data_IF_041173856157
#
_entry.id   IF_041173856157
#
_cell.length_a   1.000
_cell.length_b   1.000
_cell.length_c   1.000
_cell.angle_alpha   90.00
_cell.angle_beta   90.00
_cell.angle_gamma   90.00
#
_symmetry.space_group_name_H-M   'P 1'
#
loop_
_entity.id
_entity.type
_entity.pdbx_description
1 polymer ?
#
# COMPACT_ATOMS: atom_id res chain seq x y z
N UNK A 1 11.95 -5.62 -16.39
CA UNK A 1 10.28 -5.62 -15.72
C UNK A 1 9.58 -4.59 -16.40
N UNK A 2 8.56 -5.16 -17.34
CA UNK A 2 7.95 -3.88 -18.28
C UNK A 2 6.56 -3.68 -17.61
N UNK A 3 6.58 -2.39 -16.55
CA UNK A 3 5.59 -2.34 -15.79
C UNK A 3 4.47 -1.64 -16.89
N UNK A 4 3.59 -2.50 -16.52
CA UNK A 4 2.08 -2.41 -17.19
C UNK A 4 1.51 -1.17 -17.00
N UNK A 5 0.50 -0.24 -18.01
CA UNK A 5 0.31 0.92 -18.11
C UNK A 5 -0.62 1.54 -16.17
N UNK A 6 -1.44 0.49 -15.96
CA UNK A 6 -2.21 0.35 -15.01
C UNK A 6 -1.55 0.37 -13.89
N UNK A 7 -0.17 -0.54 -13.51
CA UNK A 7 0.43 -0.64 -12.35
C UNK A 7 1.20 1.05 -12.20
N UNK A 8 1.66 1.64 -13.35
CA UNK A 8 2.12 3.22 -13.41
C UNK A 8 1.17 3.93 -13.24
N UNK A 9 -0.12 4.09 -12.98
CA UNK A 9 -1.23 4.85 -12.82
C UNK A 9 -0.94 4.62 -11.10
N UNK A 10 -1.27 3.50 -10.90
CA UNK A 10 -1.21 3.28 -9.24
C UNK A 10 0.16 3.71 -8.26
N UNK A 11 1.24 3.52 -8.93
CA UNK A 11 2.38 4.04 -8.30
C UNK A 11 2.48 5.76 -8.75
N UNK A 12 1.74 6.24 -9.74
CA UNK A 12 1.04 7.61 -9.46
C UNK A 12 0.31 8.22 -8.65
N UNK A 13 -0.64 7.57 -8.28
CA UNK A 13 -1.30 7.67 -6.91
C UNK A 13 -0.81 8.04 -5.96
N UNK A 14 -0.15 6.49 -5.03
CA UNK A 14 1.19 6.65 -4.22
C UNK A 14 1.48 7.99 -3.87
N UNK A 15 2.62 8.14 -5.26
CA UNK A 15 3.88 9.47 -4.97
C UNK A 15 2.54 10.50 -5.14
N UNK A 16 1.40 10.83 -5.57
CA UNK A 16 0.89 12.04 -5.42
C UNK A 16 0.55 12.14 -3.97
N UNK A 17 -0.07 10.54 -3.17
CA UNK A 17 -0.49 10.84 -1.60
C UNK A 17 0.97 10.98 -1.01
N UNK A 18 2.15 10.28 -1.09
CA UNK A 18 3.44 10.79 -0.11
C UNK A 18 3.42 11.82 -0.60
N UNK A 19 3.33 12.98 -1.85
CA UNK A 19 3.85 14.59 -1.96
C UNK A 19 2.76 15.16 -1.22
N UNK A 20 1.27 14.88 -0.62
CA UNK A 20 0.54 15.43 0.07
C UNK A 20 0.43 15.16 1.47
N UNK A 21 1.38 14.03 1.67
CA UNK A 21 1.94 13.86 3.22
C UNK A 21 3.13 14.65 3.77
N UNK A 22 3.84 14.79 3.21
CA UNK A 22 5.09 15.40 2.85
C UNK A 22 4.95 16.69 2.89
N UNK A 23 3.51 17.66 2.20
CA UNK A 23 3.56 19.22 1.80
C UNK A 23 2.65 19.34 3.46
N UNK A 24 2.15 18.25 3.65
CA UNK A 24 1.01 18.20 5.00
C UNK A 24 2.01 18.10 6.11
N UNK A 25 2.81 17.92 6.07
CA UNK A 25 4.30 17.74 7.17
C UNK A 25 4.95 19.04 7.16
N UNK A 26 5.62 19.52 6.12
CA UNK A 26 5.71 20.69 5.86
C UNK A 26 5.29 21.72 6.96
N UNK A 27 4.23 22.14 6.56
CA UNK A 27 3.29 23.01 7.07
C UNK A 27 3.62 23.13 8.24
N UNK A 28 3.40 22.10 8.83
CA UNK A 28 3.71 22.10 10.20
C UNK A 28 4.95 22.64 10.95
N UNK A 29 5.29 22.71 9.99
CA UNK A 29 7.00 23.39 10.81
C UNK A 29 7.82 22.13 11.35
N UNK A 30 9.13 23.10 12.06
CA UNK A 30 10.30 22.18 12.73
C UNK A 30 9.95 22.20 14.43
N UNK A 31 9.64 21.13 15.14
CA UNK A 31 9.41 21.18 16.71
C UNK A 31 10.77 20.83 17.44
N UNK A 32 10.69 21.60 18.29
CA UNK A 32 11.71 21.51 19.40
C UNK A 32 11.78 20.25 19.94
N UNK A 33 12.73 19.70 20.62
CA UNK A 33 13.16 17.99 20.81
C UNK A 33 12.24 17.80 22.23
N UNK A 34 11.56 18.84 22.99
CA UNK A 34 10.84 18.14 23.89
C UNK A 34 9.06 18.18 23.75
N UNK A 35 8.82 19.24 22.46
CA UNK A 35 7.43 19.22 21.95
C UNK A 35 7.18 18.04 20.95
N UNK A 36 8.60 17.41 20.01
CA UNK A 36 8.55 16.29 19.68
C UNK A 36 8.54 14.83 20.80
N UNK A 37 8.94 15.26 21.74
CA UNK A 37 8.73 13.56 23.04
C UNK A 37 7.15 13.86 23.48
N UNK A 38 6.68 14.95 23.44
CA UNK A 38 4.82 14.85 23.88
C UNK A 38 4.65 14.51 22.47
N UNK A 39 4.25 14.99 22.02
CA UNK A 39 4.03 14.47 20.02
C UNK A 39 4.04 12.98 19.80
N UNK A 40 5.18 12.39 19.87
CA UNK A 40 5.65 11.00 19.80
C UNK A 40 4.78 10.16 20.46
N UNK A 41 5.03 10.47 21.72
CA UNK A 41 3.65 9.94 23.18
C UNK A 41 2.58 9.36 23.04
N UNK A 42 1.95 11.12 21.86
CA UNK A 42 0.26 10.85 21.90
C UNK A 42 0.31 10.61 20.14
N UNK A 43 1.32 10.50 19.63
CA UNK A 43 0.87 9.72 18.55
C UNK A 43 1.44 8.35 18.26
N UNK A 44 1.96 8.29 19.21
CA UNK A 44 2.12 6.25 19.15
C UNK A 44 0.98 5.46 18.90
N UNK A 45 -0.13 5.70 19.80
CA UNK A 45 -1.68 5.01 19.85
C UNK A 45 -2.14 5.41 17.92
N UNK A 46 -1.60 6.12 17.89
CA UNK A 46 -2.20 6.50 16.21
C UNK A 46 -1.69 5.77 15.18
N UNK A 47 -0.05 5.71 15.36
CA UNK A 47 1.24 5.01 14.85
C UNK A 47 0.24 3.36 14.75
N UNK A 48 0.01 3.20 16.02
CA UNK A 48 -0.43 1.71 16.83
C UNK A 48 -1.46 1.44 15.37
N UNK A 49 -2.55 2.06 15.81
CA UNK A 49 -3.68 1.91 15.07
C UNK A 49 -3.40 2.09 13.44
N UNK A 50 -2.86 2.62 12.93
CA UNK A 50 -2.23 2.83 11.68
C UNK A 50 -2.03 1.50 11.50
N UNK A 51 -0.77 0.92 11.92
CA UNK A 51 0.01 -0.30 11.30
C UNK A 51 -1.38 -1.09 11.32
N UNK A 52 -1.96 -1.21 12.82
CA UNK A 52 -2.85 -2.82 12.90
C UNK A 52 -3.92 -2.57 12.01
N UNK A 53 -4.37 -1.54 11.33
CA UNK A 53 -5.80 -1.67 10.10
C UNK A 53 -5.10 -1.87 8.79
N UNK A 54 -3.24 -1.84 8.48
CA UNK A 54 -2.48 -1.88 6.89
C UNK A 54 -2.70 -3.42 7.56
N UNK A 55 -2.26 -3.83 8.22
CA UNK A 55 -2.20 -5.97 8.18
C UNK A 55 -3.11 -6.04 8.31
N UNK A 56 -4.67 -5.71 8.94
CA UNK A 56 -5.50 -6.01 8.50
C UNK A 56 -6.55 -5.71 7.25
N UNK A 57 -6.45 -4.81 6.81
CA UNK A 57 -6.64 -4.91 5.29
C UNK A 57 -5.66 -5.44 4.62
N UNK A 58 -4.33 -5.92 4.42
CA UNK A 58 -3.55 -6.50 3.62
C UNK A 58 -3.84 -7.67 3.69
N UNK A 59 -3.94 -8.66 4.65
CA UNK A 59 -4.44 -9.60 5.12
C UNK A 59 -6.32 -9.90 4.66
N UNK A 60 -6.91 -8.76 3.84
CA UNK A 60 -8.09 -9.06 3.97
C UNK A 60 -7.76 -9.05 1.86
N UNK A 61 -7.17 -7.76 1.43
CA UNK A 61 -6.87 -7.96 0.49
C UNK A 61 -6.30 -9.44 -0.38
N UNK A 62 -5.11 -10.01 0.70
CA UNK A 62 -4.49 -11.59 -0.02
C UNK A 62 -5.94 -12.49 0.34
N UNK A 63 -6.68 -12.66 1.01
CA UNK A 63 -7.94 -13.37 1.04
C UNK A 63 -8.83 -12.95 -0.47
N UNK A 64 -9.09 -11.49 -0.25
CA UNK A 64 -9.98 -11.39 -1.59
C UNK A 64 -9.54 -11.77 -2.77
N UNK A 65 -8.02 -11.62 -3.18
CA UNK A 65 -7.52 -12.05 -4.59
C UNK A 65 -7.56 -13.42 -4.76
N UNK A 66 -7.23 -14.36 -3.14
CA UNK A 66 -7.42 -15.85 -3.51
C UNK A 66 -8.81 -16.03 -4.04
N UNK A 67 -9.86 -15.61 -3.06
CA UNK A 67 -11.26 -16.19 -3.44
C UNK A 67 -11.44 -15.57 -4.88
N UNK A 68 -10.81 -14.08 -5.76
CA UNK A 68 -10.93 -13.79 -6.67
C UNK A 68 -10.13 -15.06 -7.67
N UNK A 69 -9.25 -15.17 -7.60
CA UNK A 69 -8.71 -16.29 -8.55
C UNK A 69 -9.10 -18.01 -8.44
N UNK A 70 -10.12 -18.17 -7.26
CA UNK A 70 -10.95 -19.31 -7.30
C UNK A 70 -12.33 -19.24 -8.35
N UNK A 71 -13.00 -17.99 -8.19
CA UNK A 71 -14.00 -18.16 -8.92
C UNK A 71 -13.64 -17.90 -10.34
N UNK A 72 -12.14 -17.39 -10.78
CA UNK A 72 -11.84 -17.18 -11.98
C UNK A 72 -11.23 -18.62 -12.80
N UNK A 73 -11.03 -19.35 -11.99
CA UNK A 73 -10.36 -20.91 -12.58
C UNK A 73 -11.37 -21.69 -12.99
N UNK A 74 -12.83 -21.31 -12.39
CA UNK A 74 -14.17 -21.90 -12.32
C UNK A 74 -15.03 -21.37 -13.84
N UNK A 75 -14.76 -20.63 -14.04
CA UNK A 75 -15.48 -19.58 -15.75
C UNK A 75 -14.81 -20.28 -16.46
N UNK A 76 -15.69 -20.44 -17.38
CA UNK A 76 -15.45 -21.19 -18.85
C UNK A 76 -14.62 -19.79 -20.06
N UNK A 77 -14.46 -18.71 -19.56
CA UNK A 77 -13.85 -17.23 -19.88
C UNK A 77 -12.30 -18.29 -19.80
N UNK A 78 -11.49 -18.22 -20.98
CA UNK A 78 -10.13 -18.58 -20.53
C UNK A 78 -9.32 -16.78 -20.30
N UNK A 79 -9.46 -16.67 -18.56
CA UNK A 79 -8.72 -15.39 -18.62
C UNK A 79 -7.04 -15.47 -19.12
N UNK A 80 -6.66 -14.69 -19.80
CA UNK A 80 -5.71 -14.58 -20.35
C UNK A 80 -4.52 -14.58 -18.93
N UNK A 81 -3.31 -15.45 -19.58
CA UNK A 81 -2.32 -15.29 -18.54
C UNK A 81 -1.94 -14.05 -18.04
N UNK A 82 -2.08 -12.95 -18.55
CA UNK A 82 -1.57 -11.32 -17.91
C UNK A 82 -2.66 -10.99 -16.50
N UNK A 83 -4.23 -11.99 -16.55
CA UNK A 83 -4.45 -11.23 -15.22
C UNK A 83 -3.63 -11.92 -14.24
N UNK A 84 -3.61 -13.59 -14.17
CA UNK A 84 -2.62 -13.86 -13.36
C UNK A 84 -1.31 -13.22 -12.98
N UNK A 85 -0.51 -13.45 -13.80
CA UNK A 85 0.68 -12.14 -13.69
C UNK A 85 0.39 -10.64 -12.73
N UNK A 86 -0.79 -9.57 -13.13
CA UNK A 86 -1.32 -8.83 -12.60
C UNK A 86 -1.77 -9.22 -10.96
N UNK A 87 -1.86 -10.47 -10.62
CA UNK A 87 -3.18 -10.90 -9.32
C UNK A 87 -1.44 -11.26 -8.84
N UNK A 88 -0.46 -11.72 -9.33
CA UNK A 88 0.45 -11.86 -9.00
C UNK A 88 1.56 -11.05 -8.11
N UNK A 89 1.34 -9.40 -9.40
CA UNK A 89 2.28 -8.58 -8.67
C UNK A 89 1.27 -7.84 -7.49
N UNK A 90 0.26 -7.70 -7.29
CA UNK A 90 -0.63 -7.21 -6.22
C UNK A 90 -0.03 -8.22 -5.29
N UNK A 91 0.02 -9.21 -4.97
CA UNK A 91 -0.27 -9.92 -3.72
C UNK A 91 1.25 -10.12 -2.87
N UNK A 92 2.39 -9.88 -4.29
CA UNK A 92 3.80 -9.39 -3.88
C UNK A 92 4.16 -8.47 -3.06
N UNK A 93 3.66 -7.04 -3.85
CA UNK A 93 3.46 -5.88 -3.21
C UNK A 93 2.39 -5.73 -1.63
N UNK A 94 1.30 -6.38 -1.65
CA UNK A 94 0.53 -6.24 -0.39
C UNK A 94 1.42 -7.41 0.35
N UNK A 95 2.37 -8.54 -0.12
CA UNK A 95 3.13 -9.06 1.28
C UNK A 95 4.20 -8.34 1.52
N UNK A 96 4.60 -7.77 0.85
CA UNK A 96 5.74 -6.60 1.74
C UNK A 96 5.52 -5.11 2.33
N UNK A 97 4.15 -4.87 2.41
CA UNK A 97 3.33 -4.27 2.63
C UNK A 97 2.83 -4.38 4.49
N UNK A 98 2.51 -5.29 3.89
CA UNK A 98 1.97 -6.88 5.74
C UNK A 98 3.33 -6.76 6.56
N UNK A 99 4.16 -7.39 5.59
CA UNK A 99 5.47 -7.11 6.75
C UNK A 99 6.23 -6.15 7.28
N UNK A 100 6.12 -4.75 6.29
CA UNK A 100 6.73 -3.81 6.77
C UNK A 100 5.56 -3.04 7.80
N UNK A 101 4.27 -3.60 7.87
CA UNK A 101 3.86 -2.69 8.67
C UNK A 101 3.84 -3.56 10.13
N UNK A 102 4.38 -4.86 9.72
CA UNK A 102 3.98 -5.56 11.35
C UNK A 102 5.90 -5.44 12.17
N UNK A 103 7.02 -5.31 11.34
CA UNK A 103 7.93 -4.50 11.66
C UNK A 103 7.61 -2.93 11.87
N UNK A 104 7.20 -2.41 11.30
CA UNK A 104 7.35 -1.28 11.87
C UNK A 104 6.30 -0.92 13.41
N UNK A 105 5.02 -1.24 13.49
CA UNK A 105 4.24 -1.95 14.67
C UNK A 105 4.93 -2.28 15.51
N UNK A 106 6.28 -3.63 15.66
CA UNK A 106 6.58 -4.28 16.63
C UNK A 106 8.15 -2.75 16.91
N UNK A 107 8.05 -1.97 16.34
CA UNK A 107 9.67 -1.21 16.12
C UNK A 107 8.68 0.33 17.17
N UNK A 108 7.44 0.43 16.83
CA UNK A 108 6.67 1.55 17.25
C UNK A 108 6.35 1.02 19.01
N UNK A 109 6.07 0.18 19.35
CA UNK A 109 5.61 -0.45 20.46
C UNK A 109 6.96 -0.60 21.52
N UNK A 110 8.13 -0.87 21.30
CA UNK A 110 9.25 -0.97 21.93
C UNK A 110 9.41 0.64 22.85
N UNK A 111 9.62 -0.09 24.21
CA UNK A 111 9.32 1.66 24.68
C UNK A 111 10.93 2.02 24.99
N UNK A 112 11.07 2.70 23.79
CA UNK A 112 12.60 3.47 23.66
C UNK A 112 12.49 4.54 24.65
N UNK A 113 11.01 5.41 24.39
CA UNK A 113 11.16 6.69 25.00
C UNK A 113 11.57 6.13 26.79
N UNK A 114 11.15 5.20 27.10
CA UNK A 114 11.75 4.99 28.87
C UNK A 114 13.03 4.54 28.93
N UNK A 115 14.18 4.96 27.96
CA UNK A 115 15.09 4.62 28.49
C UNK A 115 15.94 5.92 29.13
N UNK A 116 16.01 5.76 29.82
CA UNK A 116 17.16 7.41 30.84
C UNK A 116 18.14 7.78 30.07
N UNK A 117 18.66 6.99 29.07
CA UNK A 117 20.09 7.45 28.43
C UNK A 117 19.82 7.90 27.23
N UNK A 118 18.78 8.66 26.76
CA UNK A 118 18.99 8.76 24.68
C UNK A 118 18.56 10.43 25.07
N UNK A 119 19.85 10.64 24.47
CA UNK A 119 19.64 12.42 24.16
C UNK A 119 18.63 13.04 23.69
N UNK A 120 18.02 13.80 23.72
CA UNK A 120 16.96 15.14 23.47
C UNK A 120 17.08 15.11 21.90
N UNK A 121 18.28 15.07 21.07
CA UNK A 121 17.91 15.22 19.59
C UNK A 121 17.65 14.01 19.20
N UNK A 122 17.37 12.64 19.84
CA UNK A 122 17.18 11.64 19.28
C UNK A 122 15.70 11.37 19.21
N UNK A 123 15.18 12.16 20.04
CA UNK A 123 13.78 11.96 19.89
C UNK A 123 13.08 12.69 18.37
N UNK A 124 13.68 13.95 18.24
CA UNK A 124 13.33 14.71 16.48
C UNK A 124 13.76 13.82 15.97
N UNK A 125 14.77 12.46 15.67
CA UNK A 125 15.11 11.78 14.26
C UNK A 125 14.20 11.22 14.81
N UNK A 126 13.56 10.23 15.64
CA UNK A 126 12.66 8.86 16.02
C UNK A 126 10.94 9.24 15.49
N UNK A 127 10.89 10.95 15.80
CA UNK A 127 9.63 11.15 15.34
C UNK A 127 9.52 11.39 13.83
N UNK A 128 10.92 12.20 13.04
CA UNK A 128 10.44 12.33 11.65
C UNK A 128 10.91 11.51 10.76
N UNK A 129 12.12 9.97 11.79
CA UNK A 129 11.53 8.71 10.76
C UNK A 129 10.22 7.72 11.14
N UNK A 130 9.74 7.63 12.15
CA UNK A 130 8.08 7.40 12.46
C UNK A 130 6.73 8.05 11.69
N UNK A 131 7.48 9.52 11.14
CA UNK A 131 6.42 10.30 10.40
C UNK A 131 6.32 9.48 8.77
N UNK A 132 8.17 9.06 8.44
CA UNK A 132 8.20 9.08 7.30
C UNK A 132 7.70 7.99 6.85
N UNK A 133 7.92 6.44 7.73
CA UNK A 133 7.74 5.32 7.80
C UNK A 133 5.96 5.46 7.65
N UNK A 134 5.48 6.20 8.39
CA UNK A 134 3.81 6.14 8.03
C UNK A 134 3.61 6.77 7.02
N UNK A 135 3.86 8.20 6.36
CA UNK A 135 3.95 8.12 5.09
C UNK A 135 4.22 7.09 3.81
N UNK A 136 5.20 6.24 3.84
CA UNK A 136 5.41 5.51 3.04
C UNK A 136 4.64 4.42 3.23
N UNK A 137 3.89 3.84 4.15
CA UNK A 137 3.31 2.61 4.56
C UNK A 137 1.86 3.10 4.08
N UNK A 138 1.21 4.28 4.50
CA UNK A 138 0.03 4.79 3.79
C UNK A 138 -0.02 4.62 2.29
N UNK A 139 0.98 5.55 1.77
CA UNK A 139 1.20 5.54 0.22
C UNK A 139 1.22 4.23 -0.10
N UNK A 140 1.74 3.15 -0.19
CA UNK A 140 1.91 1.84 -0.14
C UNK A 140 0.72 0.99 -0.49
N UNK A 141 -0.32 1.42 0.69
CA UNK A 141 -1.40 0.64 0.86
C UNK A 141 -2.15 0.93 -0.07
N UNK A 142 -2.38 2.64 -0.29
CA UNK A 142 -3.27 3.11 -1.58
C UNK A 142 -2.74 2.69 -2.84
N UNK A 143 -1.70 2.10 -2.99
CA UNK A 143 -1.04 1.50 -4.30
C UNK A 143 -1.66 0.02 -4.69
N UNK A 144 -1.63 -0.56 -3.44
CA UNK A 144 -2.47 -1.89 -3.42
C UNK A 144 -3.49 -1.57 -3.73
N UNK A 145 -4.53 -0.91 -3.03
CA UNK A 145 -6.32 -0.80 -3.25
C UNK A 145 -5.92 -0.50 -4.67
N UNK A 146 -5.51 0.37 -5.44
CA UNK A 146 -5.81 1.21 -6.86
C UNK A 146 -5.38 -0.38 -7.81
N UNK A 147 -4.30 -1.01 -7.41
CA UNK A 147 -4.26 -2.29 -8.30
C UNK A 147 -5.09 -2.95 -8.07
N UNK A 148 -5.69 -3.45 -7.03
CA UNK A 148 -6.72 -4.23 -6.36
C UNK A 148 -8.27 -3.74 -7.43
N UNK A 149 -8.64 -2.70 -7.23
CA UNK A 149 -9.55 -2.04 -7.89
C UNK A 149 -9.58 -2.38 -9.13
N UNK A 150 -8.06 -1.60 -10.39
CA UNK A 150 -8.01 -2.40 -11.67
C UNK A 150 -8.30 -3.95 -12.10
N UNK A 151 -7.98 -4.86 -11.36
CA UNK A 151 -7.99 -6.28 -11.19
C UNK A 151 -9.39 -6.28 -11.00
N UNK A 152 -10.39 -5.88 -9.89
CA UNK A 152 -11.70 -5.97 -10.08
C UNK A 152 -12.62 -5.64 -11.44
N UNK A 153 -12.01 -4.12 -11.90
CA UNK A 153 -12.64 -3.82 -13.11
C UNK A 153 -12.54 -5.10 -14.35
N UNK A 154 -10.87 -5.69 -14.61
CA UNK A 154 -10.50 -6.35 -15.60
C UNK A 154 -11.34 -7.40 -15.52
N UNK A 155 -11.81 -7.85 -14.11
CA UNK A 155 -13.00 -9.21 -14.31
C UNK A 155 -14.20 -8.92 -14.41
N UNK A 156 -14.48 -7.66 -13.99
CA UNK A 156 -15.94 -7.16 -14.27
C UNK A 156 -16.14 -7.22 -15.39
N UNK A 157 -15.82 -6.59 -16.43
CA UNK A 157 -15.47 -6.57 -17.85
C UNK A 157 -15.01 -7.75 -18.60
N UNK A 158 -14.28 -8.29 -18.38
CA UNK A 158 -13.88 -9.68 -18.99
C UNK A 158 -15.06 -11.12 -18.95
N UNK A 159 -15.21 -11.28 -17.09
CA UNK A 159 -15.89 -12.28 -16.82
C UNK A 159 -17.88 -12.01 -16.77
N UNK A 160 -17.95 -10.85 -16.28
CA UNK A 160 -19.16 -9.91 -16.06
C UNK A 160 -19.85 -9.28 -17.30
N UNK A 161 -19.24 -8.82 -18.12
CA UNK A 161 -19.64 -8.01 -19.20
C UNK A 161 -19.56 -8.53 -20.25
N UNK A 162 -18.74 -9.99 -20.48
CA UNK A 162 -18.36 -10.35 -21.66
C UNK A 162 -17.58 -9.34 -23.34
N UNK A 163 -17.03 -8.10 -22.80
CA UNK A 163 -16.48 -7.46 -23.43
C UNK A 163 -15.33 -7.78 -24.35
N UNK A 164 -15.48 -8.67 -25.48
CA UNK A 164 -13.83 -8.98 -25.74
C UNK A 164 -13.34 -7.87 -26.31
N UNK A 165 -13.74 -6.59 -27.13
CA UNK A 165 -13.26 -5.28 -27.56
C UNK A 165 -13.15 -4.49 -26.79
N UNK A 166 -11.64 -4.43 -26.04
CA UNK A 166 -11.07 -3.55 -25.08
C UNK A 166 -9.42 -3.22 -25.68
N UNK A 167 -8.99 -1.89 -25.89
CA UNK A 167 -8.04 -1.35 -26.43
C UNK A 167 -6.47 -2.57 -26.30
N UNK A 168 -6.48 -3.63 -26.07
CA UNK A 168 -5.59 -4.68 -25.59
C UNK A 168 -6.19 -5.93 -26.92
N UNK A 169 -7.57 -5.69 -27.52
CA UNK A 169 -7.55 -6.79 -28.14
C UNK A 169 -6.49 -6.15 -29.67
N UNK A 170 -5.95 -7.57 -30.03
CA UNK A 170 -5.15 -7.71 -31.60
C UNK A 170 -6.66 -7.46 -32.21
N UNK A 171 -6.47 -6.77 -33.47
CA UNK A 171 -7.49 -6.66 -34.69
C UNK A 171 -7.27 -8.03 -35.30
N UNK A 172 -8.33 -8.29 -36.17
CA UNK A 172 -7.73 -9.24 -37.43
C UNK A 172 -7.67 -8.72 -38.14
N UNK A 173 -6.72 -7.78 -38.40
CA UNK A 173 -5.96 -7.14 -40.26
C UNK A 173 -4.53 -7.70 -39.84
N UNK A 174 -4.06 -8.94 -39.75
CA UNK A 174 -3.03 -9.66 -40.24
C UNK A 174 -2.97 -10.59 -41.36
N UNK A 175 -3.54 -10.54 -42.00
CA UNK A 175 -3.60 -11.93 -43.40
C UNK A 175 -2.39 -10.67 -44.40
#
# INVERSE_FOLDING_TARGET
MKLSRYTKRAIGGGLFSLFFIFLSSWLLGTLSGYEAKVLIKNSLSGLNVLCNTIVLASATILALLLTLLGLSSTSNSKLKESHYRHVMQIARVDTVVFIMSLLSFLIFNLPITESENVPANWFTIIYYVSLGISAVLSASLIVVVLMLYNTVINIIKIVGLGQEDHPLTIGEDED
#
